data_IF_189791556258
#
_entry.id   IF_189791556258
#
_cell.length_a   1.000
_cell.length_b   1.000
_cell.length_c   1.000
_cell.angle_alpha   90.00
_cell.angle_beta   90.00
_cell.angle_gamma   90.00
#
_symmetry.space_group_name_H-M   'P 1'
#
loop_
_entity.id
_entity.type
_entity.pdbx_description
1 polymer ?
#
# COMPACT_ATOMS: atom_id res chain seq x y z
N UNK A 1 -16.97 12.59 4.08
CA UNK A 1 -15.48 12.17 5.25
C UNK A 1 -14.89 12.10 3.80
N UNK A 2 -13.01 12.45 4.28
CA UNK A 2 -12.41 12.16 3.02
C UNK A 2 -12.02 10.39 3.57
N UNK A 3 -12.00 10.18 1.78
CA UNK A 3 -11.94 8.66 1.63
C UNK A 3 -10.29 8.79 1.36
N UNK A 4 -9.12 7.28 1.46
CA UNK A 4 -7.90 7.21 1.54
C UNK A 4 -8.15 5.49 1.54
N UNK A 5 -6.93 5.43 0.60
CA UNK A 5 -6.13 3.87 0.38
C UNK A 5 -4.47 3.76 0.31
N UNK A 6 -4.14 2.75 0.46
CA UNK A 6 -2.74 2.35 0.94
C UNK A 6 -1.93 1.71 -0.62
N UNK A 7 -1.44 2.45 -1.05
CA UNK A 7 -0.26 2.09 -2.42
C UNK A 7 1.51 1.37 -1.73
N UNK A 8 2.02 0.52 -1.69
CA UNK A 8 2.65 0.18 -1.51
C UNK A 8 3.74 0.00 -2.71
N UNK A 9 5.27 0.95 -2.08
CA UNK A 9 5.72 1.00 -3.21
C UNK A 9 7.36 0.29 -2.95
N UNK A 10 7.87 -0.71 -3.63
CA UNK A 10 8.53 -1.97 -3.75
C UNK A 10 9.50 -1.83 -4.53
N UNK A 11 10.42 -2.40 -4.44
CA UNK A 11 11.99 -2.53 -4.81
C UNK A 11 12.47 -4.08 -5.18
N UNK A 12 12.96 -4.39 -6.20
CA UNK A 12 13.19 -5.98 -6.20
C UNK A 12 14.96 -5.75 -5.82
N UNK A 13 15.30 -6.38 -5.77
CA UNK A 13 17.19 -6.54 -5.25
C UNK A 13 17.72 -7.87 -5.84
N UNK A 14 18.60 -7.98 -6.26
CA UNK A 14 19.31 -9.27 -7.34
C UNK A 14 20.67 -8.94 -7.19
N UNK A 15 21.77 -9.56 -6.55
CA UNK A 15 23.02 -9.71 -6.26
C UNK A 15 23.34 -8.20 -5.85
N UNK A 16 22.85 -7.65 -4.53
CA UNK A 16 22.95 -6.61 -4.24
C UNK A 16 22.80 -4.68 -5.00
N UNK A 17 22.26 -5.51 -6.53
CA UNK A 17 21.62 -4.33 -7.18
C UNK A 17 20.14 -4.41 -7.33
N UNK A 18 19.75 -3.07 -7.15
CA UNK A 18 18.01 -2.83 -7.42
C UNK A 18 17.97 -3.07 -9.16
N UNK A 19 17.06 -4.41 -9.52
CA UNK A 19 16.87 -4.37 -10.52
C UNK A 19 15.19 -4.25 -11.25
N UNK A 20 14.52 -4.00 -10.05
CA UNK A 20 12.76 -3.44 -10.55
C UNK A 20 11.99 -2.78 -9.39
N UNK A 21 11.50 -2.33 -9.69
CA UNK A 21 10.35 -1.54 -8.67
C UNK A 21 8.87 -1.56 -9.00
N UNK A 22 8.33 -1.52 -8.36
CA UNK A 22 6.79 -2.04 -8.49
C UNK A 22 5.59 -1.31 -7.65
N UNK A 23 3.99 -1.09 -7.70
CA UNK A 23 3.40 -0.89 -6.71
C UNK A 23 1.96 -1.41 -6.94
N UNK A 24 1.98 -1.80 -5.25
CA UNK A 24 0.71 -2.72 -5.09
C UNK A 24 -0.32 -1.90 -4.19
N UNK A 25 -1.45 -2.34 -3.90
CA UNK A 25 -2.68 -1.76 -3.35
C UNK A 25 -2.95 -2.29 -1.93
N UNK A 26 -3.35 -1.80 -0.81
CA UNK A 26 -3.78 -2.36 0.41
C UNK A 26 -4.78 -2.80 -0.34
N UNK A 27 -5.18 -4.17 0.66
CA UNK A 27 -7.04 -4.29 -0.28
C UNK A 27 -7.57 -4.86 1.15
N UNK A 28 -9.36 -5.19 0.94
CA UNK A 28 -10.04 -5.51 2.37
C UNK A 28 -9.59 -6.39 2.86
N UNK A 29 -9.48 -7.40 2.57
CA UNK A 29 -8.63 -8.97 3.27
C UNK A 29 -7.11 -8.81 3.62
N UNK A 30 -6.74 -7.35 3.50
CA UNK A 30 -5.50 -7.08 4.10
C UNK A 30 -4.16 -7.50 4.00
N UNK A 31 -4.16 -8.04 2.04
CA UNK A 31 -3.50 -8.60 1.19
C UNK A 31 -3.03 -6.95 0.62
N UNK A 32 -1.76 -7.77 -0.16
CA UNK A 32 -1.17 -6.44 -1.32
C UNK A 32 -1.91 -7.26 -2.80
N UNK A 33 -2.63 -6.16 -3.47
CA UNK A 33 -2.75 -6.69 -4.93
C UNK A 33 -2.02 -5.49 -5.90
N UNK A 34 -1.81 -5.80 -7.26
CA UNK A 34 -1.41 -4.92 -7.99
C UNK A 34 -1.93 -4.39 -8.78
N UNK A 35 -3.72 -4.33 -8.67
CA UNK A 35 -4.66 -3.79 -9.07
C UNK A 35 -4.93 -2.90 -8.21
N UNK A 36 -4.81 -1.61 -9.15
CA UNK A 36 -5.95 -0.38 -8.15
C UNK A 36 -6.72 -0.48 -7.85
N UNK A 37 -7.83 -0.84 -8.46
CA UNK A 37 -9.44 -0.96 -8.54
C UNK A 37 -9.33 -1.48 -7.42
N UNK A 38 -8.81 -2.76 -6.67
CA UNK A 38 -9.14 -3.59 -5.67
C UNK A 38 -8.60 -3.00 -3.94
N UNK A 39 -7.85 -1.98 -4.65
CA UNK A 39 -7.64 -1.18 -3.09
C UNK A 39 -8.80 -0.88 -1.73
N UNK A 40 -9.07 -1.15 -0.85
CA UNK A 40 -9.40 -0.87 0.34
C UNK A 40 -9.49 0.84 0.30
N UNK A 41 -10.58 1.07 0.55
CA UNK A 41 -10.89 2.59 0.82
C UNK A 41 -11.73 2.74 1.79
N UNK A 42 -11.06 3.65 2.81
CA UNK A 42 -11.70 3.89 3.86
C UNK A 42 -11.06 5.56 4.51
N UNK A 43 -11.34 5.91 6.19
CA UNK A 43 -10.88 6.79 6.69
C UNK A 43 -9.59 6.40 6.71
N UNK A 44 -8.95 7.39 7.34
CA UNK A 44 -7.29 7.52 7.50
C UNK A 44 -7.04 6.44 8.98
N UNK A 45 -7.95 6.39 9.80
CA UNK A 45 -7.68 5.28 11.06
C UNK A 45 -8.10 3.81 10.31
N UNK A 46 -9.31 3.74 9.69
CA UNK A 46 -9.45 2.68 9.13
C UNK A 46 -8.27 1.87 7.87
N UNK A 47 -7.69 2.85 7.29
CA UNK A 47 -6.22 2.40 6.68
C UNK A 47 -5.27 2.42 7.12
N UNK A 48 -4.81 2.91 8.06
CA UNK A 48 -3.76 2.32 9.20
C UNK A 48 -4.22 1.54 9.80
N UNK A 49 -5.19 1.04 10.34
CA UNK A 49 -5.24 -0.07 11.01
C UNK A 49 -4.83 -1.51 10.14
N UNK A 50 -5.64 -1.68 9.01
CA UNK A 50 -5.26 -2.31 8.04
C UNK A 50 -3.86 -2.79 7.67
N UNK A 51 -3.15 -1.61 7.53
CA UNK A 51 -1.63 -1.81 7.15
C UNK A 51 -0.71 -2.33 8.28
N UNK A 52 -1.27 -1.51 9.80
CA UNK A 52 -0.72 -2.43 10.77
C UNK A 52 -1.23 -4.49 10.91
N UNK A 53 -2.69 -4.50 10.66
CA UNK A 53 -2.92 -5.86 10.68
C UNK A 53 -2.37 -6.62 9.62
N UNK A 54 -2.03 -6.31 8.30
CA UNK A 54 -1.50 -6.78 7.34
C UNK A 54 0.17 -7.04 7.86
N UNK A 55 0.48 -5.79 8.18
CA UNK A 55 2.19 -6.05 8.85
C UNK A 55 2.75 -7.17 9.82
N UNK A 56 1.38 -7.30 10.64
CA UNK A 56 1.48 -8.08 11.00
C UNK A 56 1.41 -9.86 11.10
N UNK A 57 0.06 -9.91 10.22
CA UNK A 57 0.10 -11.04 9.83
C UNK A 57 0.93 -11.73 8.21
N UNK A 58 1.40 -10.85 8.05
CA UNK A 58 2.27 -11.38 7.02
C UNK A 58 3.61 -10.76 6.67
N UNK A 59 4.61 -10.16 7.75
CA UNK A 59 5.60 -9.44 8.28
C UNK A 59 6.56 -9.72 6.25
N UNK A 60 6.62 -10.73 5.95
CA UNK A 60 7.55 -10.70 4.42
C UNK A 60 6.99 -10.05 3.43
N UNK A 61 5.79 -9.81 3.44
CA UNK A 61 5.07 -8.97 2.07
C UNK A 61 6.09 -7.38 1.98
N UNK A 62 6.35 -6.39 3.00
CA UNK A 62 6.57 -5.06 3.01
C UNK A 62 8.21 -5.18 3.73
N UNK A 63 9.24 -5.77 3.19
CA UNK A 63 10.12 -5.87 3.68
C UNK A 63 11.26 -4.67 2.52
N UNK A 64 10.89 -4.08 1.58
CA UNK A 64 11.62 -3.46 0.68
C UNK A 64 10.81 -2.62 -0.16
N UNK A 65 10.22 -1.71 1.28
CA UNK A 65 9.77 -0.58 0.11
C UNK A 65 9.23 0.53 1.41
N UNK A 66 8.33 1.30 0.79
CA UNK A 66 7.21 1.91 1.67
C UNK A 66 5.74 2.39 1.13
N UNK A 67 5.09 2.45 2.68
CA UNK A 67 4.10 3.19 2.27
C UNK A 67 3.22 4.07 2.00
N UNK A 68 2.37 4.55 0.92
CA UNK A 68 1.89 5.74 0.54
C UNK A 68 0.41 5.80 0.41
N UNK A 69 0.29 7.20 1.30
CA UNK A 69 -1.26 7.02 2.03
C UNK A 69 -1.73 8.22 0.70
N UNK A 70 -2.94 7.42 0.34
CA UNK A 70 -3.52 8.50 -1.13
C UNK A 70 -4.93 8.60 -0.84
N UNK A 71 -5.04 9.84 -0.93
CA UNK A 71 -6.14 10.62 -0.71
C UNK A 71 -7.23 10.73 -1.75
N UNK A 72 -8.31 10.30 -1.95
CA UNK A 72 -9.64 10.84 -3.04
C UNK A 72 -10.02 12.32 -2.94
N UNK A 73 -9.70 13.04 -4.43
CA UNK A 73 -9.74 14.48 -4.76
C UNK A 73 -10.48 14.74 -5.94
N UNK A 74 -10.03 15.07 -7.16
CA UNK A 74 -10.60 14.84 -8.45
C UNK A 74 -10.13 13.45 -8.89
N UNK A 75 -8.67 12.55 -8.34
CA UNK A 75 -8.47 11.42 -8.84
C UNK A 75 -7.83 10.96 -7.05
N UNK A 76 -6.87 10.12 -7.11
CA UNK A 76 -6.22 9.24 -6.06
C UNK A 76 -4.81 10.09 -6.15
N UNK A 77 -4.18 11.08 -4.58
CA UNK A 77 -3.74 11.57 -5.14
C UNK A 77 -2.22 11.50 -3.71
N UNK A 78 -1.39 11.43 -3.73
CA UNK A 78 -0.47 11.01 -2.20
C UNK A 78 -0.40 12.19 -1.46
N UNK A 79 -0.81 11.57 -0.03
CA UNK A 79 -0.79 12.63 1.00
C UNK A 79 0.86 13.13 1.92
N UNK A 80 0.82 14.09 1.17
CA UNK A 80 2.42 14.68 2.22
C UNK A 80 1.66 14.70 3.53
#
# INVERSE_FOLDING_TARGET
MKKYRARWDHWYWHNGKKCGEGSSWLTDDQHVHFTPSEAAVGTLGETVNRIAQMSLNEPGTVTNGVWVLERKRKGWVAVQ
#
